data_IF_454882349205
#
_entry.id   IF_454882349205
#
_cell.length_a   1.000
_cell.length_b   1.000
_cell.length_c   1.000
_cell.angle_alpha   90.00
_cell.angle_beta   90.00
_cell.angle_gamma   90.00
#
_symmetry.space_group_name_H-M   'P 1'
#
loop_
_entity.id
_entity.type
_entity.pdbx_description
1 polymer ?
#
# COMPACT_ATOMS: atom_id res chain seq x y z
N UNK A 1 0.04 -33.94 23.36
CA UNK A 1 -0.98 -32.55 23.83
C UNK A 1 -0.23 -31.85 23.89
N UNK A 2 -1.45 -30.73 22.17
CA UNK A 2 -0.13 -29.53 22.11
C UNK A 2 -0.87 -28.27 22.85
N UNK A 3 -0.28 -27.71 23.97
CA UNK A 3 -0.41 -27.00 25.04
C UNK A 3 -1.18 -25.60 24.11
N UNK A 4 -2.30 -25.35 24.06
CA UNK A 4 -2.89 -24.53 23.35
C UNK A 4 -2.89 -23.40 24.71
N UNK A 5 -1.62 -22.68 25.10
CA UNK A 5 -1.97 -21.18 25.33
C UNK A 5 -2.87 -20.41 24.66
N UNK A 6 -4.27 -20.33 25.86
CA UNK A 6 -4.95 -19.14 25.58
C UNK A 6 -4.11 -17.76 25.45
N UNK A 7 -3.91 -17.13 24.87
CA UNK A 7 -3.17 -15.50 24.46
C UNK A 7 -4.38 -14.92 24.82
N UNK A 8 -4.28 -13.59 25.59
CA UNK A 8 -5.15 -12.62 25.11
C UNK A 8 -5.29 -12.55 24.22
N UNK A 9 -6.46 -12.21 23.12
CA UNK A 9 -6.47 -11.47 21.91
C UNK A 9 -6.20 -10.39 21.90
N UNK A 10 -5.67 -9.56 22.95
CA UNK A 10 -5.68 -8.14 23.02
C UNK A 10 -3.83 -8.53 22.47
N UNK A 11 -2.67 -9.22 23.29
CA UNK A 11 -1.85 -9.60 23.31
C UNK A 11 -1.41 -10.33 21.85
N UNK A 12 -2.45 -11.34 21.49
CA UNK A 12 -1.62 -11.70 19.91
C UNK A 12 -2.46 -10.38 18.67
N UNK A 13 -2.79 -9.64 18.99
CA UNK A 13 -3.40 -8.95 18.00
C UNK A 13 -2.24 -7.12 18.03
N UNK A 14 -1.46 -7.21 19.29
CA UNK A 14 -0.65 -6.47 19.40
C UNK A 14 0.73 -7.01 18.60
N UNK A 15 0.43 -8.67 19.03
CA UNK A 15 1.96 -9.28 18.25
C UNK A 15 2.10 -8.98 16.55
N UNK A 16 1.05 -9.19 16.48
CA UNK A 16 0.73 -9.26 14.72
C UNK A 16 0.48 -7.60 14.50
N UNK A 17 0.24 -6.53 14.95
CA UNK A 17 0.35 -4.67 15.05
C UNK A 17 1.79 -4.50 14.90
N UNK A 18 2.39 -5.31 15.46
CA UNK A 18 3.85 -5.52 15.48
C UNK A 18 4.83 -5.81 14.27
N UNK A 19 4.34 -6.83 13.80
CA UNK A 19 4.74 -7.42 12.59
C UNK A 19 4.39 -6.74 11.01
N UNK A 20 3.45 -5.97 11.48
CA UNK A 20 2.43 -5.29 10.33
C UNK A 20 3.49 -4.01 10.22
N UNK A 21 3.98 -3.38 11.36
CA UNK A 21 5.05 -2.24 11.43
C UNK A 21 6.25 -2.46 10.62
N UNK A 22 6.82 -3.72 11.43
CA UNK A 22 8.29 -4.47 10.48
C UNK A 22 8.07 -4.31 9.08
N UNK A 23 6.92 -5.00 8.72
CA UNK A 23 7.03 -4.91 7.21
C UNK A 23 6.52 -3.61 6.43
N UNK A 24 6.14 -2.54 7.10
CA UNK A 24 5.89 -1.19 6.67
C UNK A 24 7.26 -0.69 6.30
N UNK A 25 8.15 -0.21 7.54
CA UNK A 25 9.50 -0.08 7.56
C UNK A 25 10.21 -0.79 6.96
N UNK A 26 10.20 -2.18 6.38
CA UNK A 26 10.98 -2.80 5.43
C UNK A 26 10.46 -2.33 4.28
N UNK A 27 9.37 -2.48 4.11
CA UNK A 27 8.86 -1.87 2.65
C UNK A 27 8.88 -0.25 2.24
N UNK A 28 9.18 0.43 3.38
CA UNK A 28 9.21 1.69 3.04
C UNK A 28 11.11 2.09 2.89
N UNK A 29 12.07 1.27 3.37
CA UNK A 29 13.28 1.73 3.85
C UNK A 29 13.95 0.40 2.69
N UNK A 30 13.61 -0.35 2.17
CA UNK A 30 14.00 -1.17 1.11
C UNK A 30 13.30 -1.31 -0.15
N UNK A 31 14.00 -0.51 -1.34
CA UNK A 31 13.37 -0.72 -2.86
C UNK A 31 13.01 -2.02 -3.59
N UNK A 32 13.65 -3.39 -3.05
CA UNK A 32 13.74 -4.29 -3.24
C UNK A 32 12.84 -5.25 -2.54
N UNK A 33 12.45 -4.82 -1.56
CA UNK A 33 10.83 -5.59 -0.77
C UNK A 33 9.41 -4.46 -0.89
N UNK A 34 9.90 -3.45 -1.59
CA UNK A 34 8.30 -2.98 -1.81
C UNK A 34 7.53 -3.78 -2.49
N UNK A 35 7.58 -4.50 -3.20
CA UNK A 35 6.45 -5.45 -3.68
C UNK A 35 6.43 -6.40 -2.92
N UNK A 36 7.47 -6.94 -2.45
CA UNK A 36 6.63 -8.33 -1.02
C UNK A 36 6.07 -7.58 -0.07
N UNK A 37 6.12 -6.40 0.04
CA UNK A 37 5.49 -5.53 1.67
C UNK A 37 4.56 -5.70 1.28
N UNK A 38 3.98 -5.03 0.14
CA UNK A 38 2.66 -5.00 -0.17
C UNK A 38 1.53 -6.25 -0.12
N UNK A 39 2.22 -7.10 -0.67
CA UNK A 39 2.12 -8.79 -0.49
C UNK A 39 1.52 -9.05 0.89
N UNK A 40 2.64 -9.24 1.76
CA UNK A 40 2.45 -9.73 2.58
C UNK A 40 1.85 -8.86 3.48
N UNK A 41 1.87 -7.48 3.85
CA UNK A 41 1.17 -6.64 4.90
C UNK A 41 -0.34 -6.65 4.79
N UNK A 42 -1.09 -7.13 3.84
CA UNK A 42 -2.57 -7.84 3.95
C UNK A 42 -2.25 -8.89 5.56
N UNK A 43 -1.81 -9.83 5.43
CA UNK A 43 -1.03 -10.89 6.14
C UNK A 43 -1.77 -10.70 7.99
N UNK A 44 -0.92 -10.05 8.73
CA UNK A 44 -1.41 -9.72 9.91
C UNK A 44 -2.29 -9.58 10.11
N UNK A 45 -3.04 -8.16 9.53
CA UNK A 45 -4.63 -7.65 10.07
C UNK A 45 -5.72 -8.99 9.76
N UNK A 46 -5.20 -9.62 8.41
CA UNK A 46 -6.28 -10.88 7.79
C UNK A 46 -5.92 -12.11 9.36
N UNK A 47 -5.18 -12.29 9.71
CA UNK A 47 -4.96 -13.70 10.97
C UNK A 47 -5.56 -13.19 11.95
N UNK A 48 -5.36 -11.45 12.74
CA UNK A 48 -5.88 -10.82 13.56
C UNK A 48 -7.74 -11.11 13.56
N UNK A 49 -8.12 -11.19 12.05
CA UNK A 49 -9.27 -11.31 11.72
C UNK A 49 -10.01 -12.14 11.79
N UNK A 50 -9.28 -13.61 11.56
CA UNK A 50 -9.48 -14.89 11.19
C UNK A 50 -9.72 -15.76 13.15
N UNK A 51 -8.65 -14.92 13.70
CA UNK A 51 -8.75 -15.58 15.16
C UNK A 51 -9.18 -14.68 15.97
N UNK A 52 -10.02 -13.05 16.36
CA UNK A 52 -10.42 -13.12 16.89
C UNK A 52 -11.62 -12.50 16.08
N UNK A 53 -12.07 -10.95 16.00
CA UNK A 53 -12.72 -10.54 15.40
C UNK A 53 -12.42 -8.84 14.90
N UNK A 54 -13.38 -8.33 13.92
CA UNK A 54 -13.08 -6.96 13.04
C UNK A 54 -12.67 -5.93 14.35
N UNK A 55 -13.29 -6.06 15.37
CA UNK A 55 -12.44 -5.03 16.60
C UNK A 55 -11.12 -5.03 16.56
N UNK A 56 -10.82 -6.32 17.08
CA UNK A 56 -9.45 -6.65 17.26
C UNK A 56 -8.62 -6.08 15.86
N UNK A 57 -8.80 -6.38 14.69
CA UNK A 57 -8.21 -6.81 13.70
C UNK A 57 -8.22 -4.55 13.49
N UNK A 58 -9.16 -4.35 13.33
CA UNK A 58 -9.64 -2.47 13.34
C UNK A 58 -8.54 -1.57 14.34
N UNK A 59 -8.24 -2.41 15.36
CA UNK A 59 -8.16 -1.77 16.66
C UNK A 59 -6.20 -2.20 15.98
N UNK A 60 -5.52 -3.26 15.55
CA UNK A 60 -4.30 -3.99 15.24
C UNK A 60 -3.67 -3.05 14.11
N UNK A 61 -4.55 -2.21 13.17
CA UNK A 61 -4.64 -1.61 11.95
C UNK A 61 -4.32 -0.06 12.61
N UNK A 62 -4.89 0.46 13.54
CA UNK A 62 -4.35 1.80 14.07
C UNK A 62 -3.61 1.69 14.98
N UNK A 63 -3.06 0.78 15.47
CA UNK A 63 -1.68 0.99 16.46
C UNK A 63 -0.55 0.44 15.49
N UNK A 64 -0.75 -0.37 14.51
CA UNK A 64 0.08 -0.40 13.54
C UNK A 64 0.34 0.37 12.85
N UNK A 65 -0.16 1.35 12.40
CA UNK A 65 -0.38 2.74 11.58
C UNK A 65 0.25 4.12 13.00
N UNK A 66 -0.34 3.99 13.81
CA UNK A 66 0.00 4.56 14.78
C UNK A 66 1.75 4.78 15.14
N UNK A 67 1.65 3.36 15.10
CA UNK A 67 3.46 3.47 15.62
C UNK A 67 4.60 3.26 13.99
N UNK A 68 4.22 3.09 13.32
CA UNK A 68 4.50 3.52 12.15
C UNK A 68 5.18 4.97 11.95
N UNK A 69 4.05 5.84 12.65
CA UNK A 69 4.99 7.36 11.86
C UNK A 69 5.95 7.57 12.36
N UNK A 70 6.76 7.36 13.77
CA UNK A 70 8.20 7.88 14.23
C UNK A 70 9.47 6.96 13.35
N UNK A 71 9.11 5.54 12.38
CA UNK A 71 9.88 5.25 11.79
C UNK A 71 9.97 5.66 10.13
N UNK A 72 9.01 6.61 10.04
CA UNK A 72 9.02 7.38 8.40
C UNK A 72 8.11 8.97 8.56
N UNK A 73 6.72 8.93 7.92
CA UNK A 73 6.29 9.88 7.94
C UNK A 73 4.76 9.65 8.27
N UNK A 74 4.33 10.51 8.35
CA UNK A 74 2.58 10.08 8.46
C UNK A 74 1.65 9.67 7.18
N UNK A 75 2.14 10.19 5.87
CA UNK A 75 1.93 9.80 4.47
C UNK A 75 2.21 8.62 4.16
N UNK A 76 3.51 8.22 4.86
CA UNK A 76 4.04 6.85 4.30
C UNK A 76 3.09 5.21 5.34
N UNK A 77 2.72 5.81 6.29
CA UNK A 77 2.11 5.35 7.50
C UNK A 77 0.48 4.88 7.50
N UNK A 78 -0.08 5.95 6.56
CA UNK A 78 -1.44 6.12 6.36
C UNK A 78 -1.49 5.39 5.41
N UNK A 79 -0.68 5.54 3.88
CA UNK A 79 -0.61 4.83 2.80
C UNK A 79 -0.80 3.55 2.86
N UNK A 80 0.60 3.09 3.48
CA UNK A 80 0.62 1.23 3.31
C UNK A 80 -0.46 0.62 4.32
N UNK A 81 -0.41 1.73 5.96
CA UNK A 81 -1.22 0.97 7.05
C UNK A 81 -2.53 0.92 6.17
N UNK A 82 -3.17 1.97 6.02
CA UNK A 82 -4.58 1.75 5.50
C UNK A 82 -5.58 1.20 3.97
N UNK A 83 -4.54 1.24 3.15
CA UNK A 83 -4.31 0.29 1.85
C UNK A 83 -4.60 -1.10 2.10
N UNK A 84 -3.31 -1.26 2.46
CA UNK A 84 -3.21 -3.25 2.80
C UNK A 84 -4.16 -3.28 4.37
N UNK A 85 -3.66 -2.81 5.07
CA UNK A 85 -4.40 -3.04 6.21
C UNK A 85 -5.95 -3.22 5.56
N UNK A 86 -6.79 -2.26 5.59
CA UNK A 86 -8.39 -2.77 4.92
C UNK A 86 -8.36 -4.51 3.98
N UNK A 87 -7.61 -3.89 3.22
CA UNK A 87 -7.30 -5.38 2.36
C UNK A 87 -7.46 -7.00 2.80
N UNK A 88 -6.40 -6.56 4.15
CA UNK A 88 -6.32 -8.25 5.09
C UNK A 88 -7.49 -8.40 5.53
N UNK A 89 -8.19 -7.32 6.03
CA UNK A 89 -9.88 -7.19 6.47
C UNK A 89 -10.91 -7.57 5.80
N UNK A 90 -11.35 -7.14 4.49
CA UNK A 90 -11.73 -7.50 3.33
C UNK A 90 -11.81 -8.56 2.77
N UNK A 91 -10.31 -9.13 2.89
CA UNK A 91 -10.15 -11.06 2.26
C UNK A 91 -10.93 -11.75 3.24
N UNK A 92 -10.42 -11.87 4.62
CA UNK A 92 -11.46 -12.12 5.46
C UNK A 92 -12.42 -12.30 5.22
N UNK A 93 -13.38 -10.95 5.44
CA UNK A 93 -14.49 -10.75 5.71
C UNK A 93 -15.55 -11.53 4.20
N UNK A 94 -14.77 -11.36 2.86
CA UNK A 94 -15.25 -11.99 1.91
C UNK A 94 -15.21 -13.71 2.19
N UNK A 95 -14.02 -14.40 2.95
CA UNK A 95 -14.22 -15.61 3.53
C UNK A 95 -15.01 -16.25 4.26
N UNK A 96 -15.25 -14.74 5.21
CA UNK A 96 -16.07 -15.42 6.62
C UNK A 96 -17.65 -15.75 5.53
N UNK A 97 -17.91 -14.85 4.27
CA UNK A 97 -19.56 -15.38 3.44
C UNK A 97 -18.95 -15.70 2.91
N UNK A 98 -18.35 -16.77 2.44
CA UNK A 98 -18.60 -17.51 1.45
C UNK A 98 -18.27 -17.08 0.02
N UNK A 99 -17.81 -15.78 -0.56
CA UNK A 99 -17.79 -15.30 -1.47
C UNK A 99 -16.85 -15.60 -2.22
N UNK A 100 -17.02 -16.04 -4.18
CA UNK A 100 -16.24 -16.10 -4.53
C UNK A 100 -14.91 -15.77 -4.95
N UNK A 101 -13.44 -16.79 -5.51
CA UNK A 101 -12.51 -16.34 -5.55
C UNK A 101 -12.18 -14.15 -6.01
N UNK A 102 -12.90 -14.78 -7.61
CA UNK A 102 -13.31 -13.51 -8.25
C UNK A 102 -13.79 -11.96 -7.71
N UNK A 103 -15.36 -12.22 -6.83
CA UNK A 103 -15.76 -11.38 -6.12
C UNK A 103 -14.30 -10.94 -5.12
N UNK A 104 -13.83 -11.48 -4.40
CA UNK A 104 -13.05 -11.45 -2.93
C UNK A 104 -12.07 -10.54 -4.05
N UNK A 105 -11.29 -10.79 -5.24
CA UNK A 105 -10.03 -10.13 -5.81
C UNK A 105 -10.96 -8.34 -5.99
N UNK A 106 -12.17 -8.55 -6.76
CA UNK A 106 -12.82 -7.52 -7.08
C UNK A 106 -13.06 -6.16 -5.75
N UNK A 107 -13.60 -6.92 -4.50
CA UNK A 107 -13.66 -6.57 -3.50
C UNK A 107 -12.54 -5.55 -3.09
N UNK A 108 -11.25 -6.29 -3.02
CA UNK A 108 -9.74 -5.69 -2.88
C UNK A 108 -9.32 -4.81 -3.44
N UNK A 109 -9.66 -5.51 -4.44
CA UNK A 109 -8.97 -4.02 -5.98
C UNK A 109 -9.88 -2.66 -5.59
N UNK A 110 -11.37 -2.57 -5.56
CA UNK A 110 -12.18 -1.58 -5.50
C UNK A 110 -11.53 -0.67 -4.19
N UNK A 111 -10.91 -1.21 -2.83
CA UNK A 111 -10.84 -1.21 -1.76
C UNK A 111 -9.44 -0.26 -1.82
N UNK A 112 -8.61 -1.18 -2.80
CA UNK A 112 -7.12 -0.16 -2.83
C UNK A 112 -7.00 0.89 -3.84
N UNK A 113 -8.04 0.69 -4.64
CA UNK A 113 -8.57 1.98 -5.57
C UNK A 113 -8.75 3.35 -4.99
N UNK A 114 -9.99 3.39 -4.13
CA UNK A 114 -10.60 4.32 -3.39
C UNK A 114 -9.89 4.35 -2.04
N UNK A 115 -9.18 3.59 -1.32
CA UNK A 115 -7.59 3.81 -0.23
C UNK A 115 -6.83 5.10 -0.61
N UNK A 116 -6.44 4.60 -2.45
CA UNK A 116 -5.32 5.34 -2.93
C UNK A 116 -6.08 6.60 -3.41
N UNK A 117 -6.98 6.84 -3.66
CA UNK A 117 -8.08 8.34 -3.56
C UNK A 117 -8.17 8.92 -2.36
N UNK A 118 -8.55 7.90 -1.65
CA UNK A 118 -8.35 8.57 0.07
C UNK A 118 -7.06 9.17 0.51
N UNK A 119 -6.14 8.21 0.31
CA UNK A 119 -4.77 8.65 1.01
C UNK A 119 -4.21 10.31 -0.11
N UNK A 120 -4.69 10.19 -1.35
CA UNK A 120 -4.12 11.13 -2.41
C UNK A 120 -4.65 12.54 -1.40
N UNK A 121 -6.23 12.60 -0.95
CA UNK A 121 -7.00 13.77 -0.71
C UNK A 121 -5.74 13.93 0.91
N UNK A 122 -5.67 12.48 1.61
CA UNK A 122 -5.30 13.50 2.91
C UNK A 122 -3.53 14.13 2.22
N UNK A 123 -2.90 13.30 1.70
CA UNK A 123 -1.19 13.81 1.58
C UNK A 123 -1.84 15.52 0.89
N UNK A 124 -2.42 15.60 0.39
CA UNK A 124 -3.05 17.17 0.03
C UNK A 124 -3.46 18.28 1.17
N UNK A 125 -4.13 17.44 2.23
CA UNK A 125 -4.92 18.16 3.50
C UNK A 125 -3.89 17.99 4.75
N UNK A 126 -2.74 17.11 4.44
CA UNK A 126 -1.71 17.14 5.52
C UNK A 126 -0.54 18.23 4.66
N UNK A 127 0.33 17.94 3.90
CA UNK A 127 1.21 18.65 3.35
C UNK A 127 0.55 20.30 2.76
N UNK A 128 -1.14 20.71 2.55
CA UNK A 128 -0.83 21.89 2.32
C UNK A 128 -0.74 22.30 0.62
N UNK A 129 0.22 20.85 -0.29
CA UNK A 129 0.64 21.29 -1.60
C UNK A 129 0.02 20.12 -2.44
N UNK A 130 -0.05 20.41 -3.04
CA UNK A 130 -0.50 18.97 -4.63
C UNK A 130 0.86 18.18 -4.56
N UNK A 131 0.63 17.42 -4.50
CA UNK A 131 0.98 16.57 -4.58
C UNK A 131 1.76 15.79 -5.82
N UNK A 132 1.47 15.99 -6.96
CA UNK A 132 1.51 15.81 -8.03
C UNK A 132 2.71 17.06 -8.49
N UNK A 133 2.65 18.47 -8.16
CA UNK A 133 3.25 19.35 -8.37
C UNK A 133 4.04 19.29 -7.81
N UNK A 134 4.32 19.03 -6.69
CA UNK A 134 5.82 18.43 -5.37
C UNK A 134 6.39 17.67 -6.79
N UNK A 135 6.40 16.65 -7.22
CA UNK A 135 6.51 15.31 -7.52
C UNK A 135 7.60 16.33 -8.72
N UNK A 136 6.42 16.36 -9.72
CA UNK A 136 6.73 17.15 -11.42
C UNK A 136 7.87 17.85 -10.82
N UNK A 137 8.02 19.29 -10.06
CA UNK A 137 8.96 19.61 -9.70
C UNK A 137 10.18 19.10 -9.29
N UNK A 138 10.18 18.06 -8.80
CA UNK A 138 11.16 16.83 -7.95
C UNK A 138 12.03 16.53 -9.13
N UNK A 139 11.18 16.24 -10.07
CA UNK A 139 11.40 15.49 -11.28
C UNK A 139 11.82 16.32 -12.68
N UNK A 140 11.10 17.54 -12.73
CA UNK A 140 11.97 19.04 -13.46
C UNK A 140 13.54 19.25 -13.19
N UNK A 141 13.48 19.31 -11.79
CA UNK A 141 14.92 19.58 -10.84
C UNK A 141 16.32 18.53 -11.32
N UNK A 142 15.36 16.95 -11.00
CA UNK A 142 16.57 16.12 -11.42
C UNK A 142 16.55 15.91 -13.16
N UNK A 143 15.62 16.29 -14.14
CA UNK A 143 16.29 16.68 -15.40
C UNK A 143 16.99 17.74 -16.01
N UNK A 144 17.01 18.66 -15.21
CA UNK A 144 17.40 20.20 -15.12
C UNK A 144 18.79 19.75 -14.76
N UNK A 145 19.09 19.02 -13.51
CA UNK A 145 20.78 18.85 -13.34
C UNK A 145 21.43 17.55 -14.25
N UNK A 146 20.63 16.99 -14.89
CA UNK A 146 21.28 16.01 -16.38
C UNK A 146 21.14 16.67 -17.27
N UNK A 147 20.45 17.65 -17.60
CA UNK A 147 20.30 18.16 -19.03
C UNK A 147 21.14 18.14 -19.98
N UNK A 148 23.07 18.19 -19.76
CA UNK A 148 23.81 17.76 -20.72
C UNK A 148 24.34 17.00 -20.85
N UNK A 149 24.16 16.07 -19.98
CA UNK A 149 23.91 14.51 -20.08
C UNK A 149 23.40 13.86 -21.26
N UNK A 150 21.81 14.51 -21.14
CA UNK A 150 21.16 13.56 -22.23
C UNK A 150 21.14 14.21 -23.46
N UNK A 151 21.65 15.96 -23.54
CA UNK A 151 22.14 16.40 -24.81
C UNK A 151 23.11 15.99 -26.01
N UNK A 152 24.15 14.91 -24.68
CA UNK A 152 25.39 14.81 -24.89
C UNK A 152 25.26 13.41 -25.91
N UNK A 153 23.86 12.90 -25.21
CA UNK A 153 23.39 11.52 -26.13
C UNK A 153 22.65 11.41 -26.78
N UNK A 154 22.43 12.51 -27.87
CA UNK A 154 21.81 12.56 -28.62
C UNK A 154 19.98 12.78 -28.22
N UNK A 155 19.64 13.87 -27.33
CA UNK A 155 18.22 14.20 -27.27
C UNK A 155 17.76 15.59 -27.39
N UNK A 156 17.23 15.41 -28.28
CA UNK A 156 16.73 17.30 -28.46
C UNK A 156 16.65 18.02 -27.12
N UNK A 157 17.04 19.07 -27.59
CA UNK A 157 16.90 20.26 -26.24
C UNK A 157 15.38 20.87 -26.34
N UNK A 158 15.06 20.63 -27.44
CA UNK A 158 13.56 20.79 -27.54
C UNK A 158 12.26 19.77 -26.66
N UNK A 159 12.53 18.67 -27.38
CA UNK A 159 12.13 17.32 -25.97
C UNK A 159 12.35 17.66 -24.34
N UNK A 160 13.57 17.75 -24.09
CA UNK A 160 13.96 18.31 -22.65
C UNK A 160 13.38 19.43 -22.05
N UNK A 161 13.25 20.51 -22.87
CA UNK A 161 12.28 21.90 -22.51
C UNK A 161 10.85 21.59 -22.85
N UNK A 162 9.87 20.70 -23.42
CA UNK A 162 8.63 19.59 -22.64
C UNK A 162 8.67 19.25 -21.81
N UNK A 163 10.17 18.38 -21.44
CA UNK A 163 9.95 17.70 -19.81
C UNK A 163 10.22 18.48 -18.61
N UNK A 164 10.73 19.27 -19.10
CA UNK A 164 10.80 20.75 -17.94
C UNK A 164 9.81 21.27 -17.50
N UNK A 165 8.71 21.63 -18.25
CA UNK A 165 7.19 22.10 -18.30
C UNK A 165 6.36 21.38 -17.57
N UNK A 166 6.33 21.61 -16.08
CA UNK A 166 5.98 21.14 -14.85
C UNK A 166 4.38 20.76 -14.84
N UNK A 167 3.64 21.90 -15.68
CA UNK A 167 2.36 21.91 -15.84
C UNK A 167 1.92 20.60 -16.45
N UNK A 168 2.69 20.50 -18.15
CA UNK A 168 3.11 19.72 -18.94
C UNK A 168 3.16 18.08 -18.39
N UNK A 169 3.86 18.00 -17.48
CA UNK A 169 4.14 16.93 -16.56
C UNK A 169 2.77 16.77 -15.25
N UNK A 170 2.53 17.62 -14.66
CA UNK A 170 1.22 17.03 -14.19
C UNK A 170 0.07 16.99 -14.85
N UNK A 171 -0.55 17.15 -16.03
CA UNK A 171 -1.37 17.21 -16.97
C UNK A 171 -1.24 15.37 -17.29
N UNK A 172 -0.14 15.15 -18.16
CA UNK A 172 0.27 13.66 -18.38
C UNK A 172 -0.01 12.98 -17.34
N UNK A 173 0.63 13.64 -15.97
CA UNK A 173 0.29 11.80 -14.38
C UNK A 173 -1.09 12.62 -14.05
N UNK A 174 -2.02 13.37 -14.35
CA UNK A 174 -3.31 13.20 -13.96
C UNK A 174 -4.18 12.71 -15.44
N UNK A 175 -3.57 12.22 -16.18
CA UNK A 175 -4.11 11.12 -17.65
C UNK A 175 -3.66 10.18 -17.32
N UNK A 176 -2.40 9.57 -16.89
CA UNK A 176 -2.45 8.12 -16.81
C UNK A 176 -2.32 7.60 -15.00
N UNK A 177 -2.75 8.57 -14.26
CA UNK A 177 -2.98 7.92 -12.61
C UNK A 177 -3.98 7.10 -12.55
N UNK A 178 -5.01 7.51 -13.09
CA UNK A 178 -6.49 6.80 -12.87
C UNK A 178 -6.22 5.39 -13.34
N UNK A 179 -5.71 5.21 -14.50
CA UNK A 179 -5.55 3.79 -15.39
C UNK A 179 -4.46 3.20 -15.01
N UNK A 180 -3.67 3.60 -14.20
CA UNK A 180 -2.12 2.84 -13.81
C UNK A 180 -2.48 2.43 -12.24
N UNK A 181 -3.77 3.09 -11.50
CA UNK A 181 -3.69 2.88 -10.23
C UNK A 181 -4.63 1.91 -10.00
N UNK A 182 -5.57 1.65 -11.20
CA UNK A 182 -6.85 0.91 -11.54
C UNK A 182 -6.39 -0.57 -11.95
N UNK A 183 -5.09 -0.68 -13.08
CA UNK A 183 -4.80 -1.92 -13.02
C UNK A 183 -3.52 -2.35 -11.52
N UNK A 184 -2.88 -1.19 -11.13
CA UNK A 184 -2.12 -2.26 -9.94
C UNK A 184 -3.17 -2.61 -8.99
N UNK A 185 -4.30 -1.74 -9.08
CA UNK A 185 -5.16 -2.48 -7.81
C UNK A 185 -5.63 -3.90 -8.12
N UNK A 186 -5.92 -4.03 -9.27
CA UNK A 186 -5.93 -5.46 -9.72
C UNK A 186 -4.94 -6.34 -9.41
N UNK A 187 -3.40 -6.02 -10.44
CA UNK A 187 -2.62 -6.95 -9.76
C UNK A 187 -1.79 -7.13 -8.81
N UNK A 188 -1.98 -5.89 -7.60
CA UNK A 188 -1.59 -6.16 -6.27
C UNK A 188 -2.63 -6.80 -5.65
N UNK A 189 -3.81 -7.08 -6.03
CA UNK A 189 -4.77 -7.97 -5.09
C UNK A 189 -4.69 -9.24 -5.47
N UNK A 190 -4.91 -9.65 -6.94
CA UNK A 190 -4.78 -10.79 -7.21
C UNK A 190 -3.16 -11.71 -6.18
N UNK A 191 -2.27 -10.98 -6.46
CA UNK A 191 -1.08 -11.75 -5.94
C UNK A 191 -1.08 -11.34 -4.16
N UNK A 192 -1.43 -10.87 -3.88
CA UNK A 192 -1.75 -10.82 -2.49
C UNK A 192 -3.06 -11.68 -1.95
N UNK A 193 -4.13 -11.82 -2.43
CA UNK A 193 -4.84 -13.34 -2.35
C UNK A 193 -4.48 -14.33 -2.62
N UNK A 194 -3.46 -14.37 -3.99
CA UNK A 194 -3.09 -15.93 -4.21
C UNK A 194 -1.51 -16.20 -2.80
N UNK A 195 -0.85 -14.98 -2.42
CA UNK A 195 -0.13 -15.36 -0.95
C UNK A 195 -0.89 -15.56 -0.07
N UNK A 196 -1.67 -15.13 0.46
CA UNK A 196 -2.60 -15.09 2.00
C UNK A 196 -2.93 -16.25 1.51
N UNK A 197 -3.96 -16.99 0.30
CA UNK A 197 -4.39 -18.25 0.81
C UNK A 197 -3.60 -19.41 0.46
N UNK A 198 -2.34 -19.25 -0.20
CA UNK A 198 -1.27 -20.18 0.05
C UNK A 198 -0.88 -20.42 1.98
N UNK A 199 -0.79 -19.17 2.33
CA UNK A 199 -0.36 -19.17 3.71
C UNK A 199 -1.77 -19.67 4.74
N UNK A 200 -2.66 -19.93 4.39
CA UNK A 200 -3.37 -19.61 5.44
C UNK A 200 -3.95 -21.59 5.45
N UNK A 201 -3.59 -22.02 4.11
CA UNK A 201 -4.42 -23.26 3.83
C UNK A 201 -2.83 -24.18 4.92
N UNK A 202 -1.65 -23.59 4.86
CA UNK A 202 -1.02 -24.46 5.72
C UNK A 202 -0.83 -23.70 7.11
N UNK A 203 -2.28 -23.67 7.31
CA UNK A 203 -2.18 -23.41 9.20
C UNK A 203 -3.78 -23.69 8.90
N UNK A 204 -4.43 -24.24 8.10
CA UNK A 204 -5.92 -25.16 8.00
C UNK A 204 -6.94 -23.90 8.04
N UNK A 205 -6.97 -22.53 7.65
CA UNK A 205 -7.86 -21.84 8.16
C UNK A 205 -8.75 -21.32 6.30
N UNK A 206 -8.15 -22.17 5.38
CA UNK A 206 -9.00 -22.02 4.33
C UNK A 206 -9.07 -23.24 3.62
#
# INVERSE_FOLDING_TARGET
>A
MKNNIKLNPLVESAMFAALAVIVIIATTYLPAFYFIGIIVLPLPFAFVYIKHNFKYAALALATAILISIPFGDLFTAISLGLTYGIVGIVMVYCFKNDESVLNTIIFMAVVVFLSTILVYKISVLITGKDVLQVTAKEISNIIQKYKGVYESHGASSSKINTLLDENNMVYIMKMIMPGTTFVFSIVSTYFSYRFSTSIFKKFNYT
#
